data_IF_671776199693
#
_entry.id   IF_671776199693
#
_cell.length_a   1.000
_cell.length_b   1.000
_cell.length_c   1.000
_cell.angle_alpha   90.00
_cell.angle_beta   90.00
_cell.angle_gamma   90.00
#
_symmetry.space_group_name_H-M   'P 1'
#
loop_
_entity.id
_entity.type
_entity.pdbx_description
1 polymer ?
#
# COMPACT_ATOMS: atom_id res chain seq x y z
N UNK A 1 14.42 -2.67 8.22
CA UNK A 1 15.13 -2.19 6.63
C UNK A 1 15.91 -3.33 6.41
N UNK A 2 15.74 -3.85 5.05
CA UNK A 2 16.69 -4.84 4.77
C UNK A 2 18.44 -3.86 4.66
N UNK A 3 18.45 -3.17 4.05
CA UNK A 3 19.56 -2.36 5.27
C UNK A 3 20.05 -1.98 6.22
N UNK A 4 19.28 -1.91 7.58
CA UNK A 4 19.70 -1.97 8.60
C UNK A 4 20.13 -3.40 8.66
N UNK A 5 19.47 -4.72 8.41
CA UNK A 5 19.32 -6.07 8.88
C UNK A 5 21.53 -6.32 7.79
N UNK A 6 21.67 -5.45 6.95
CA UNK A 6 23.10 -5.67 6.34
C UNK A 6 24.21 -5.20 7.01
N UNK A 7 24.06 -3.99 7.49
CA UNK A 7 25.02 -2.58 8.27
C UNK A 7 24.91 -3.37 9.46
N UNK A 8 23.91 -3.71 10.79
CA UNK A 8 24.61 -4.67 11.50
C UNK A 8 25.30 -5.94 11.37
N UNK A 9 24.71 -6.77 10.04
CA UNK A 9 25.74 -7.63 9.73
C UNK A 9 27.10 -7.23 9.26
N UNK A 10 27.16 -6.37 8.64
CA UNK A 10 28.79 -5.75 8.24
C UNK A 10 29.76 -5.52 9.36
N UNK A 11 28.94 -4.96 10.63
CA UNK A 11 29.59 -4.79 12.00
C UNK A 11 30.06 -6.02 12.68
N UNK A 12 28.82 -6.83 12.49
CA UNK A 12 29.63 -8.34 13.26
C UNK A 12 30.77 -9.05 12.13
N UNK A 13 30.67 -9.11 11.51
CA UNK A 13 31.81 -9.42 10.43
C UNK A 13 32.94 -8.73 10.87
N UNK A 14 32.86 -7.77 11.20
CA UNK A 14 34.48 -6.66 11.39
C UNK A 14 34.49 -7.17 13.03
N UNK A 15 33.79 -7.20 13.47
CA UNK A 15 33.92 -7.39 15.03
C UNK A 15 34.72 -9.36 15.44
N UNK A 16 34.26 -9.49 14.50
CA UNK A 16 34.47 -11.83 14.25
C UNK A 16 36.01 -11.56 14.32
N UNK A 17 36.35 -10.62 13.00
CA UNK A 17 37.46 -10.49 12.04
C UNK A 17 38.68 -9.72 13.24
N UNK A 18 38.04 -9.03 13.88
CA UNK A 18 39.09 -8.54 15.55
C UNK A 18 39.28 -9.20 16.76
N UNK A 19 38.25 -9.97 16.76
CA UNK A 19 38.53 -10.38 18.68
C UNK A 19 38.28 -12.00 18.58
N UNK A 20 38.60 -12.64 17.22
CA UNK A 20 38.78 -13.93 17.06
C UNK A 20 40.22 -14.17 16.37
N UNK A 21 41.27 -15.51 16.81
CA UNK A 21 42.38 -16.04 16.12
C UNK A 21 42.26 -16.35 15.03
N UNK A 22 43.45 -15.83 14.27
CA UNK A 22 43.54 -15.81 12.50
C UNK A 22 42.40 -17.08 11.89
N UNK A 23 42.86 -18.37 12.94
CA UNK A 23 42.26 -19.69 12.06
C UNK A 23 41.04 -19.61 12.25
N UNK A 24 40.63 -19.38 13.66
CA UNK A 24 39.14 -19.70 13.58
C UNK A 24 37.85 -18.33 13.08
N UNK A 25 38.77 -17.23 12.72
CA UNK A 25 38.06 -15.72 12.49
C UNK A 25 37.45 -15.94 10.88
N UNK A 26 38.58 -17.03 10.10
CA UNK A 26 37.41 -17.88 8.92
C UNK A 26 36.60 -18.36 8.64
N UNK A 27 36.42 -19.29 9.47
CA UNK A 27 35.19 -20.20 9.78
C UNK A 27 34.03 -19.91 10.69
N UNK A 28 34.04 -18.50 11.37
CA UNK A 28 33.22 -18.26 12.20
C UNK A 28 32.64 -17.10 11.55
N UNK A 29 33.66 -15.98 10.97
CA UNK A 29 33.07 -14.92 9.23
C UNK A 29 32.33 -15.94 8.47
N UNK A 30 32.61 -17.48 7.79
CA UNK A 30 31.82 -17.74 6.81
C UNK A 30 30.27 -18.30 7.18
N UNK A 31 29.99 -19.10 8.51
CA UNK A 31 29.11 -18.96 9.57
C UNK A 31 28.17 -18.09 9.51
N UNK A 32 28.99 -16.93 10.00
CA UNK A 32 27.99 -15.95 10.03
C UNK A 32 27.38 -15.73 8.51
N UNK A 33 28.13 -15.93 7.91
CA UNK A 33 27.49 -14.77 6.28
C UNK A 33 26.05 -16.04 6.24
N UNK A 34 26.54 -17.13 6.30
CA UNK A 34 25.54 -18.26 5.97
C UNK A 34 24.23 -18.04 6.80
N UNK A 35 24.57 -17.78 8.57
CA UNK A 35 23.36 -17.27 8.71
C UNK A 35 22.41 -16.65 8.58
N UNK A 36 23.19 -15.03 8.10
CA UNK A 36 23.19 -13.70 7.49
C UNK A 36 22.03 -13.86 6.32
N UNK A 37 22.80 -15.37 5.13
CA UNK A 37 21.92 -15.00 3.80
C UNK A 37 20.22 -15.73 4.35
N UNK A 38 20.99 -17.07 5.31
CA UNK A 38 19.46 -17.51 5.22
C UNK A 38 18.38 -17.03 6.09
N UNK A 39 18.92 -16.02 7.11
CA UNK A 39 17.76 -15.13 7.79
C UNK A 39 17.35 -14.15 6.85
N UNK A 40 18.15 -13.33 5.56
CA UNK A 40 17.47 -12.84 4.63
C UNK A 40 16.43 -13.33 4.73
N UNK A 41 17.06 -14.76 3.10
CA UNK A 41 16.21 -15.63 2.62
C UNK A 41 14.86 -15.61 3.36
N UNK A 42 14.57 -16.11 4.72
CA UNK A 42 13.47 -16.36 5.30
C UNK A 42 12.80 -15.70 5.33
N UNK A 43 13.04 -14.40 5.59
CA UNK A 43 12.67 -12.86 5.82
C UNK A 43 11.80 -12.67 4.56
N UNK A 44 12.31 -12.82 3.18
CA UNK A 44 12.01 -12.44 2.08
C UNK A 44 11.48 -13.58 1.72
N UNK A 45 10.96 -14.77 1.94
CA UNK A 45 10.50 -15.75 1.43
C UNK A 45 8.85 -15.56 2.33
N UNK A 46 9.45 -15.13 3.68
CA UNK A 46 8.06 -14.79 4.71
C UNK A 46 7.30 -13.99 4.36
N UNK A 47 7.81 -12.63 3.54
CA UNK A 47 6.98 -11.59 3.14
C UNK A 47 6.36 -11.76 1.76
N UNK A 48 6.71 -12.93 0.79
CA UNK A 48 6.43 -13.52 -0.61
C UNK A 48 5.66 -14.28 0.29
N UNK A 49 5.11 -15.47 0.92
CA UNK A 49 4.25 -16.15 1.48
C UNK A 49 3.20 -15.15 1.92
N UNK A 50 3.47 -14.10 2.50
CA UNK A 50 2.15 -13.36 3.44
C UNK A 50 1.19 -12.29 1.76
N UNK A 51 2.66 -12.08 1.47
CA UNK A 51 1.98 -11.81 -0.10
C UNK A 51 0.94 -12.17 -0.86
N UNK A 52 1.44 -13.87 -1.30
CA UNK A 52 0.85 -14.94 -2.35
C UNK A 52 -0.17 -15.59 -1.95
N UNK A 53 0.39 -15.63 -0.51
CA UNK A 53 -1.21 -16.76 0.45
C UNK A 53 -2.47 -16.20 0.26
N UNK A 54 -2.81 -14.69 0.32
CA UNK A 54 -4.19 -14.22 0.17
C UNK A 54 -4.37 -14.04 -1.61
N UNK A 55 -3.82 -14.29 -1.90
CA UNK A 55 -4.17 -14.95 -3.65
C UNK A 55 -4.16 -15.97 -4.16
N UNK A 56 -3.35 -16.84 -3.63
CA UNK A 56 -3.69 -18.05 -4.16
C UNK A 56 -4.87 -18.83 -3.48
N UNK A 57 -5.39 -18.48 -2.18
CA UNK A 57 -6.47 -18.61 -1.22
C UNK A 57 -7.56 -17.98 -2.24
N UNK A 58 -7.80 -17.07 -2.88
CA UNK A 58 -8.65 -16.27 -3.79
C UNK A 58 -8.90 -17.34 -4.98
N UNK A 59 -7.76 -17.53 -5.62
CA UNK A 59 -7.93 -18.63 -7.02
C UNK A 59 -8.64 -19.78 -6.83
N UNK A 60 -8.25 -20.35 -5.36
CA UNK A 60 -8.85 -21.68 -4.62
C UNK A 60 -10.39 -21.52 -4.66
N UNK A 61 -10.79 -21.01 -3.93
CA UNK A 61 -12.04 -20.27 -3.64
C UNK A 61 -13.06 -20.17 -4.98
N UNK A 62 -12.94 -19.43 -5.81
CA UNK A 62 -12.75 -18.81 -6.80
C UNK A 62 -13.67 -19.84 -7.86
N UNK A 63 -12.24 -20.58 -8.10
CA UNK A 63 -12.14 -21.93 -8.29
C UNK A 63 -13.31 -23.15 -8.07
N UNK A 64 -13.11 -23.55 -6.70
CA UNK A 64 -14.01 -24.51 -6.51
C UNK A 64 -15.48 -23.84 -6.18
N UNK A 65 -15.77 -22.67 -6.29
CA UNK A 65 -17.52 -22.04 -6.65
C UNK A 65 -17.61 -22.25 -7.85
N UNK A 66 -17.00 -22.28 -9.32
CA UNK A 66 -17.33 -22.49 -10.43
C UNK A 66 -17.22 -23.78 -10.96
N UNK A 67 -16.69 -24.34 -9.96
CA UNK A 67 -16.73 -25.64 -10.65
C UNK A 67 -17.95 -26.15 -9.57
N UNK A 68 -18.55 -26.01 -8.50
CA UNK A 68 -19.82 -25.95 -7.58
C UNK A 68 -21.13 -25.60 -8.72
N UNK A 69 -20.48 -24.58 -9.51
CA UNK A 69 -21.67 -23.75 -10.25
C UNK A 69 -22.07 -25.03 -11.42
N UNK A 70 -21.02 -25.53 -11.99
CA UNK A 70 -20.79 -25.61 -13.25
C UNK A 70 -21.62 -27.68 -13.00
N UNK A 71 -21.52 -27.95 -11.87
CA UNK A 71 -22.51 -29.57 -11.30
C UNK A 71 -23.75 -29.26 -11.12
N UNK A 72 -24.26 -27.92 -10.94
CA UNK A 72 -25.57 -27.35 -10.62
C UNK A 72 -26.06 -27.16 -12.26
N UNK A 73 -25.48 -26.54 -12.93
CA UNK A 73 -26.03 -26.42 -14.55
C UNK A 73 -26.08 -27.97 -15.21
N UNK A 74 -24.93 -28.75 -15.09
CA UNK A 74 -25.11 -30.58 -15.88
C UNK A 74 -26.30 -30.95 -15.31
N UNK A 75 -27.03 -30.52 -13.63
CA UNK A 75 -28.17 -31.09 -13.34
C UNK A 75 -29.54 -30.51 -14.06
N UNK A 76 -29.59 -29.29 -14.49
CA UNK A 76 -30.42 -28.30 -15.24
C UNK A 76 -30.50 -28.68 -17.20
N UNK A 77 -29.43 -29.70 -17.41
CA UNK A 77 -29.37 -30.44 -18.42
C UNK A 77 -28.85 -29.05 -19.50
N UNK A 78 -27.69 -28.10 -19.11
CA UNK A 78 -26.84 -27.74 -19.43
C UNK A 78 -25.47 -28.40 -19.68
N UNK A 79 -25.43 -29.22 -20.78
CA UNK A 79 -24.07 -29.49 -21.42
C UNK A 79 -22.73 -28.80 -21.72
N UNK A 80 -21.66 -28.62 -20.49
CA UNK A 80 -19.72 -27.37 -21.57
C UNK A 80 -19.55 -28.80 -21.59
N UNK A 81 -18.65 -28.25 -23.00
CA UNK A 81 -17.98 -28.68 -23.52
C UNK A 81 -16.62 -28.92 -22.55
N UNK A 82 -15.78 -29.91 -22.74
CA UNK A 82 -14.73 -30.18 -21.65
C UNK A 82 -13.70 -29.21 -21.62
N UNK A 83 -13.47 -28.21 -22.52
CA UNK A 83 -12.41 -26.98 -22.64
C UNK A 83 -13.29 -25.97 -21.54
N UNK A 84 -14.34 -25.70 -21.55
CA UNK A 84 -14.80 -25.18 -20.20
C UNK A 84 -14.74 -25.34 -19.00
N UNK A 85 -14.16 -26.27 -18.44
CA UNK A 85 -13.36 -26.90 -17.30
C UNK A 85 -12.05 -26.61 -17.60
N UNK A 86 -11.24 -26.72 -18.52
CA UNK A 86 -9.91 -27.03 -18.78
C UNK A 86 -9.22 -25.35 -18.91
N UNK A 87 -10.06 -24.91 -19.77
CA UNK A 87 -9.52 -23.60 -19.92
C UNK A 87 -10.10 -22.45 -19.53
N UNK A 88 -11.50 -22.72 -19.87
CA UNK A 88 -12.32 -20.89 -19.65
C UNK A 88 -12.55 -20.68 -18.18
N UNK A 89 -12.27 -21.63 -17.55
CA UNK A 89 -12.94 -21.47 -15.71
C UNK A 89 -11.37 -21.27 -15.45
N UNK A 90 -10.45 -21.68 -15.26
CA UNK A 90 -9.11 -21.09 -14.56
C UNK A 90 -9.15 -19.41 -15.45
N UNK A 91 -9.25 -19.29 -16.90
CA UNK A 91 -8.70 -18.13 -17.34
C UNK A 91 -9.61 -16.88 -16.84
N UNK A 92 -11.28 -17.35 -16.39
CA UNK A 92 -12.12 -16.66 -15.79
C UNK A 92 -11.85 -16.34 -14.40
N UNK A 93 -11.29 -17.03 -13.85
CA UNK A 93 -10.89 -16.94 -12.43
C UNK A 93 -9.47 -15.93 -12.11
N UNK A 94 -8.32 -16.41 -13.75
CA UNK A 94 -7.16 -15.47 -13.12
C UNK A 94 -7.77 -13.84 -13.45
N UNK A 95 -8.51 -14.02 -14.51
CA UNK A 95 -8.92 -12.18 -14.54
C UNK A 95 -9.64 -11.69 -13.90
N UNK A 96 -10.34 -12.42 -13.06
CA UNK A 96 -10.96 -11.83 -12.11
C UNK A 96 -9.96 -11.53 -10.62
N UNK A 97 -8.95 -12.44 -10.58
CA UNK A 97 -7.96 -12.25 -9.66
C UNK A 97 -7.00 -11.36 -10.35
N UNK A 98 -6.54 -11.14 -11.20
CA UNK A 98 -5.80 -9.87 -11.32
C UNK A 98 -6.99 -8.60 -11.53
N UNK A 99 -7.65 -8.67 -11.99
CA UNK A 99 -8.48 -7.56 -11.44
C UNK A 99 -8.77 -6.97 -10.18
N UNK A 100 -8.99 -7.40 -9.14
CA UNK A 100 -9.16 -7.80 -7.89
C UNK A 100 -7.70 -7.52 -7.49
N UNK A 101 -6.78 -7.88 -7.92
CA UNK A 101 -5.22 -7.06 -7.51
C UNK A 101 -4.87 -6.08 -7.89
N UNK A 102 -5.16 -5.32 -9.03
CA UNK A 102 -5.78 -4.22 -9.66
C UNK A 102 -6.15 -3.05 -8.55
N UNK A 103 -7.70 -3.66 -8.81
CA UNK A 103 -8.27 -2.63 -7.94
C UNK A 103 -7.97 -2.33 -6.73
N UNK A 104 -6.77 -3.27 -5.81
CA UNK A 104 -6.16 -3.40 -4.26
C UNK A 104 -7.12 -3.97 -3.60
N UNK A 105 -8.33 -5.07 -3.95
CA UNK A 105 -8.87 -6.22 -2.86
C UNK A 105 -8.00 -6.83 -1.81
N UNK A 106 -6.55 -7.06 -1.83
CA UNK A 106 -5.72 -7.27 -1.04
C UNK A 106 -5.14 -6.44 -0.57
N UNK A 107 -5.34 -5.24 -0.40
CA UNK A 107 -5.14 -4.02 0.38
C UNK A 107 -5.09 -4.39 2.17
N UNK A 108 -4.51 -4.25 2.56
CA UNK A 108 -4.80 -3.88 4.49
C UNK A 108 -5.86 -3.08 4.47
N UNK A 109 -6.66 -2.53 3.74
CA UNK A 109 -7.65 -1.36 4.31
C UNK A 109 -8.10 -1.85 2.94
N UNK A 110 -8.80 -2.61 2.59
CA UNK A 110 -9.41 -2.92 1.23
C UNK A 110 -11.12 -1.97 1.63
N UNK A 111 -11.62 -1.01 0.48
CA UNK A 111 -12.59 -0.49 0.58
C UNK A 111 -13.66 -1.77 -0.23
N UNK A 112 -14.72 -1.73 0.43
CA UNK A 112 -15.68 -2.62 -0.39
C UNK A 112 -15.99 -1.78 -1.76
N UNK A 113 -15.91 -0.87 -2.30
CA UNK A 113 -16.27 -0.31 -3.77
C UNK A 113 -14.93 -1.23 -4.35
N UNK A 114 -14.09 -1.38 -3.76
CA UNK A 114 -12.74 -2.01 -4.55
C UNK A 114 -13.05 -2.97 -5.25
N UNK A 115 -14.13 -4.12 -3.78
CA UNK A 115 -14.76 -5.33 -4.73
C UNK A 115 -15.72 -5.06 -6.01
N UNK A 116 -16.44 -3.89 -5.79
CA UNK A 116 -17.48 -3.98 -6.47
C UNK A 116 -16.77 -3.83 -7.68
N UNK A 117 -15.97 -2.66 -7.87
CA UNK A 117 -15.01 -2.17 -9.38
C UNK A 117 -14.63 -3.19 -9.86
N UNK A 118 -13.64 -3.73 -9.37
CA UNK A 118 -12.70 -5.33 -9.76
C UNK A 118 -13.57 -6.34 -10.26
N UNK A 119 -14.82 -6.72 -9.60
CA UNK A 119 -15.47 -7.49 -10.34
C UNK A 119 -16.59 -7.22 -11.37
N UNK A 120 -16.99 -6.14 -11.59
CA UNK A 120 -17.63 -5.60 -12.95
C UNK A 120 -16.41 -5.45 -13.50
N UNK A 121 -14.76 -4.98 -13.47
CA UNK A 121 -14.21 -5.09 -14.68
C UNK A 121 -13.79 -5.94 -14.86
N UNK A 122 -13.52 -7.01 -13.93
CA UNK A 122 -13.04 -7.88 -14.35
C UNK A 122 -14.02 -8.97 -15.50
N UNK A 123 -15.51 -8.83 -15.64
CA UNK A 123 -16.65 -9.27 -15.69
C UNK A 123 -16.64 -8.71 -17.12
N UNK A 124 -16.57 -7.75 -17.39
CA UNK A 124 -16.77 -6.69 -18.70
C UNK A 124 -15.22 -7.80 -19.71
N UNK A 125 -14.46 -7.52 -18.99
CA UNK A 125 -13.26 -8.07 -19.33
C UNK A 125 -13.16 -9.45 -20.38
N UNK A 126 -14.40 -10.17 -19.34
CA UNK A 126 -14.36 -11.52 -19.26
C UNK A 126 -15.49 -11.71 -20.94
N UNK A 127 -16.24 -10.95 -20.46
CA UNK A 127 -17.86 -10.89 -21.30
C UNK A 127 -17.08 -10.38 -23.15
N UNK A 128 -16.07 -9.27 -23.14
CA UNK A 128 -15.79 -8.70 -24.37
C UNK A 128 -14.60 -9.99 -25.41
N UNK A 129 -13.93 -10.67 -24.64
CA UNK A 129 -12.91 -12.08 -24.73
C UNK A 129 -14.11 -12.86 -25.20
N UNK A 130 -15.13 -12.91 -24.54
CA UNK A 130 -16.22 -14.26 -24.56
C UNK A 130 -17.32 -13.84 -25.85
N UNK A 131 -17.47 -12.41 -25.98
CA UNK A 131 -18.35 -12.17 -27.73
C UNK A 131 -17.92 -12.05 -28.70
N UNK A 132 -16.05 -12.61 -28.16
CA UNK A 132 -14.96 -12.31 -29.73
C UNK A 132 -14.89 -14.14 -30.13
N UNK A 133 -15.42 -15.06 -28.82
CA UNK A 133 -15.05 -16.23 -29.14
C UNK A 133 -16.03 -16.82 -30.51
N UNK A 134 -16.15 -17.81 -31.18
CA UNK A 134 -16.53 -18.63 -32.10
C UNK A 134 -17.91 -19.01 -31.41
N UNK A 135 -19.04 -19.26 -32.19
CA UNK A 135 -20.58 -19.69 -31.36
C UNK A 135 -20.42 -20.80 -30.57
N UNK A 136 -19.62 -22.24 -31.47
CA UNK A 136 -19.12 -23.11 -30.41
C UNK A 136 -19.03 -22.87 -29.37
N UNK A 137 -18.30 -21.99 -29.04
CA UNK A 137 -17.34 -21.91 -27.48
C UNK A 137 -17.81 -20.99 -26.76
N UNK A 138 -18.86 -20.36 -26.84
CA UNK A 138 -20.24 -19.46 -26.44
C UNK A 138 -21.37 -20.18 -25.70
N UNK A 139 -20.97 -20.95 -24.31
CA UNK A 139 -21.76 -21.19 -23.67
C UNK A 139 -22.80 -20.46 -22.95
N UNK A 140 -22.73 -19.74 -22.24
CA UNK A 140 -23.33 -19.33 -21.21
C UNK A 140 -22.76 -17.90 -20.86
N UNK A 141 -23.66 -16.59 -20.94
CA UNK A 141 -23.58 -15.47 -20.68
C UNK A 141 -23.91 -15.70 -18.88
N UNK A 142 -25.04 -16.00 -18.57
CA UNK A 142 -25.67 -16.30 -17.20
C UNK A 142 -24.69 -17.09 -16.31
N UNK A 143 -23.43 -17.96 -16.43
CA UNK A 143 -22.40 -18.26 -16.17
C UNK A 143 -21.79 -17.63 -15.57
N UNK A 144 -21.27 -16.45 -16.61
CA UNK A 144 -20.45 -15.48 -16.18
C UNK A 144 -20.70 -14.54 -15.10
N UNK A 145 -21.85 -14.07 -15.21
CA UNK A 145 -22.62 -12.90 -14.71
C UNK A 145 -23.07 -13.64 -12.77
N UNK A 146 -23.44 -14.96 -12.83
CA UNK A 146 -23.66 -15.47 -11.97
C UNK A 146 -22.11 -15.67 -11.06
N UNK A 147 -21.08 -15.93 -11.23
CA UNK A 147 -19.54 -16.19 -11.45
C UNK A 147 -19.10 -15.19 -10.89
N UNK A 148 -19.62 -13.87 -11.21
CA UNK A 148 -19.24 -12.33 -10.95
C UNK A 148 -19.45 -12.25 -9.44
N UNK A 149 -21.09 -12.20 -9.02
CA UNK A 149 -21.71 -12.57 -8.24
C UNK A 149 -21.03 -13.39 -6.75
N UNK A 150 -20.30 -14.59 -7.26
CA UNK A 150 -19.57 -15.62 -6.76
C UNK A 150 -18.66 -14.95 -5.96
N UNK A 151 -17.91 -14.41 -6.75
CA UNK A 151 -16.52 -13.44 -6.76
C UNK A 151 -16.62 -12.50 -6.17
N UNK A 152 -17.74 -11.68 -6.18
CA UNK A 152 -17.92 -10.16 -5.19
C UNK A 152 -18.81 -11.08 -3.49
N UNK A 153 -19.12 -12.31 -3.43
CA UNK A 153 -19.81 -12.83 -2.45
C UNK A 153 -18.54 -13.34 -1.73
N UNK A 154 -17.55 -14.04 -2.58
CA UNK A 154 -16.64 -14.56 -1.91
C UNK A 154 -15.37 -13.70 -1.34
N UNK A 155 -15.10 -12.89 -1.98
CA UNK A 155 -14.12 -11.35 -0.93
C UNK A 155 -14.77 -11.41 0.23
N UNK A 156 -16.09 -10.70 0.11
CA UNK A 156 -16.99 -10.22 1.15
C UNK A 156 -16.98 -11.34 2.39
N UNK A 157 -17.18 -12.79 2.23
CA UNK A 157 -17.12 -13.72 2.93
C UNK A 157 -16.08 -14.11 3.64
N UNK A 158 -14.90 -14.19 2.72
CA UNK A 158 -13.36 -14.32 3.17
C UNK A 158 -13.17 -12.90 4.09
N UNK A 159 -13.49 -11.76 3.78
CA UNK A 159 -12.83 -10.99 4.71
C UNK A 159 -13.62 -10.53 5.67
N UNK A 160 -14.97 -11.30 5.64
CA UNK A 160 -15.60 -11.38 7.70
C UNK A 160 -15.70 -12.61 8.26
N UNK A 161 -14.68 -13.61 7.39
CA UNK A 161 -13.91 -14.66 8.27
C UNK A 161 -12.85 -14.49 8.78
N UNK A 162 -12.06 -13.64 7.77
CA UNK A 162 -10.72 -13.19 8.53
C UNK A 162 -10.94 -11.97 9.71
N UNK A 163 -11.89 -11.06 9.46
CA UNK A 163 -11.91 -10.47 11.20
C UNK A 163 -12.64 -10.99 12.33
N UNK A 164 -13.52 -11.77 11.93
CA UNK A 164 -13.78 -12.71 12.62
C UNK A 164 -13.00 -13.39 13.74
N UNK A 165 -12.30 -14.24 12.92
CA UNK A 165 -10.69 -15.26 13.48
C UNK A 165 -9.73 -14.27 14.19
N UNK A 166 -9.42 -12.59 13.65
CA UNK A 166 -8.64 -11.86 14.27
C UNK A 166 -9.03 -10.79 15.10
N UNK A 167 -10.43 -10.82 14.75
CA UNK A 167 -10.88 -9.46 16.21
C UNK A 167 -12.11 -9.87 16.82
N UNK A 168 -13.05 -11.46 16.51
CA UNK A 168 -13.76 -11.90 17.16
C UNK A 168 -15.38 -10.78 16.64
N UNK A 169 -15.61 -10.51 15.39
CA UNK A 169 -16.23 -9.22 14.76
C UNK A 169 -16.78 -9.97 13.34
N UNK A 170 -18.01 -10.59 13.28
CA UNK A 170 -18.15 -10.89 11.97
C UNK A 170 -19.14 -9.70 11.15
N UNK A 171 -17.54 -8.70 10.77
CA UNK A 171 -18.34 -7.70 9.21
C UNK A 171 -17.13 -7.35 8.48
N UNK A 172 -17.42 -6.71 7.45
CA UNK A 172 -16.83 -6.41 6.59
C UNK A 172 -15.60 -5.67 6.61
N UNK A 173 -15.84 -3.87 6.93
CA UNK A 173 -15.55 -3.00 7.34
C UNK A 173 -14.72 -2.96 8.84
N UNK A 174 -14.45 -3.89 9.26
CA UNK A 174 -14.03 -3.99 10.37
C UNK A 174 -12.97 -2.94 10.85
N UNK A 175 -12.54 -1.57 11.21
CA UNK A 175 -11.57 -1.29 12.02
C UNK A 175 -11.60 -1.35 13.51
N UNK A 176 -10.93 -1.30 14.19
CA UNK A 176 -10.22 -1.29 15.52
C UNK A 176 -10.87 0.05 16.15
N UNK A 177 -11.69 -0.07 17.03
CA UNK A 177 -12.26 1.29 17.70
C UNK A 177 -11.01 1.56 18.29
N UNK A 178 -10.51 2.97 18.40
CA UNK A 178 -9.10 3.09 19.07
C UNK A 178 -9.73 4.11 20.07
N UNK A 179 -9.43 4.09 21.39
CA UNK A 179 -9.22 4.53 22.69
C UNK A 179 -8.14 5.20 23.10
N UNK A 180 -7.80 6.42 23.20
CA UNK A 180 -6.85 7.59 22.85
C UNK A 180 -6.70 8.02 24.27
N UNK A 181 -5.46 7.36 25.25
CA UNK A 181 -5.30 8.22 25.99
C UNK A 181 -4.16 9.54 25.90
N UNK A 182 -4.69 11.06 26.16
CA UNK A 182 -3.95 11.80 25.95
C UNK A 182 -3.03 12.32 27.02
N UNK A 183 -1.92 12.93 27.10
CA UNK A 183 -0.72 12.96 28.11
C UNK A 183 -0.59 14.77 27.76
N UNK A 184 -0.90 15.28 28.25
CA UNK A 184 -0.37 16.88 28.52
C UNK A 184 -1.21 18.27 28.99
N UNK A 185 -0.70 19.17 28.61
CA UNK A 185 -1.46 20.58 29.31
C UNK A 185 -2.77 20.49 28.16
N UNK A 186 -3.79 20.95 29.11
CA UNK A 186 -5.88 20.70 28.56
C UNK A 186 -5.71 21.60 26.94
N UNK A 187 -4.59 22.81 27.12
CA UNK A 187 -5.19 23.24 25.67
C UNK A 187 -4.55 22.40 24.49
N UNK A 188 -3.08 22.11 24.89
CA UNK A 188 -2.79 21.19 23.82
C UNK A 188 -3.26 19.97 23.59
N UNK A 189 -3.87 19.10 24.75
CA UNK A 189 -4.69 17.71 24.75
C UNK A 189 -6.02 18.06 24.03
N UNK A 190 -6.78 19.22 23.94
CA UNK A 190 -7.74 19.77 23.19
C UNK A 190 -7.32 19.79 21.62
N UNK A 191 -6.43 20.21 21.47
CA UNK A 191 -5.47 20.50 19.67
C UNK A 191 -5.70 18.97 19.40
N UNK A 192 -4.96 18.23 20.30
CA UNK A 192 -4.61 17.07 19.60
C UNK A 192 -5.81 16.06 19.18
N UNK A 193 -7.29 16.15 20.46
CA UNK A 193 -8.06 15.43 20.48
C UNK A 193 -8.71 16.35 18.79
N UNK A 194 -9.02 17.25 18.63
CA UNK A 194 -9.56 17.72 17.21
C UNK A 194 -9.15 17.44 16.01
N UNK A 195 -7.41 17.13 16.19
CA UNK A 195 -6.89 16.93 14.74
C UNK A 195 -6.82 14.79 15.00
N UNK A 196 -7.19 13.86 16.52
CA UNK A 196 -7.55 12.71 16.12
C UNK A 196 -9.46 13.00 15.68
N UNK A 197 -10.49 14.17 15.77
CA UNK A 197 -11.65 14.15 15.47
C UNK A 197 -11.42 13.99 14.02
N UNK A 198 -10.50 14.86 13.30
CA UNK A 198 -10.53 15.31 11.56
C UNK A 198 -9.66 14.05 10.92
N UNK A 199 -9.47 13.23 11.94
CA UNK A 199 -8.37 12.01 11.48
C UNK A 199 -8.94 10.29 11.48
N UNK A 200 -9.59 10.29 12.70
CA UNK A 200 -10.37 8.89 12.67
C UNK A 200 -11.40 8.49 12.84
N UNK A 201 -12.11 7.93 11.50
CA UNK A 201 -13.57 7.63 11.80
C UNK A 201 -14.33 6.55 12.76
N UNK A 202 -13.30 5.97 13.31
CA UNK A 202 -13.40 4.88 14.33
C UNK A 202 -12.81 5.08 15.04
N UNK A 203 -13.25 6.37 16.24
CA UNK A 203 -12.60 6.76 17.26
C UNK A 203 -13.69 6.27 18.76
N UNK A 204 -13.37 5.30 19.67
CA UNK A 204 -13.97 5.35 20.71
C UNK A 204 -13.54 6.41 21.97
N UNK A 205 -13.74 6.06 22.83
CA UNK A 205 -13.03 7.10 24.01
C UNK A 205 -11.95 7.63 24.13
N UNK A 206 -11.80 9.33 24.30
CA UNK A 206 -10.45 9.47 24.66
C UNK A 206 -10.63 10.32 26.02
N UNK A 207 -9.54 9.95 26.92
CA UNK A 207 -9.33 10.42 28.01
C UNK A 207 -8.28 11.45 27.95
N UNK A 208 -8.19 13.08 28.64
CA UNK A 208 -7.25 13.75 28.82
C UNK A 208 -6.18 13.10 29.99
N UNK A 209 -5.26 13.43 30.25
CA UNK A 209 -4.58 13.55 31.55
C UNK A 209 -3.66 14.44 31.79
N UNK A 210 -4.25 15.44 32.66
CA UNK A 210 -3.65 16.59 32.58
C UNK A 210 -2.34 17.09 33.35
N UNK A 211 -2.76 15.82 35.13
CA UNK A 211 -1.79 15.85 36.08
C UNK A 211 -0.62 15.10 35.59
N UNK A 212 0.90 16.07 35.50
CA UNK A 212 2.02 16.14 35.15
C UNK A 212 2.86 15.24 36.39
N UNK A 213 2.35 15.34 37.56
CA UNK A 213 2.65 14.70 39.03
C UNK A 213 1.91 13.12 38.66
N UNK A 214 3.69 12.53 39.16
CA UNK A 214 3.72 10.63 39.31
C UNK A 214 2.67 10.32 37.85
N UNK A 215 3.23 10.99 36.85
CA UNK A 215 2.63 9.94 35.41
C UNK A 215 2.30 8.69 35.22
N UNK A 216 3.44 7.95 35.72
CA UNK A 216 4.30 6.44 35.65
C UNK A 216 3.06 5.60 35.97
N UNK A 217 2.46 6.10 36.90
CA UNK A 217 1.42 5.20 38.03
C UNK A 217 0.09 5.41 37.50
N UNK A 218 -0.19 6.78 37.38
CA UNK A 218 -1.73 7.26 36.90
C UNK A 218 -1.81 6.63 35.38
N UNK A 219 -0.92 6.50 34.84
CA UNK A 219 -1.17 5.89 33.20
C UNK A 219 -0.80 4.49 33.38
N UNK A 220 0.01 3.46 34.28
CA UNK A 220 -0.42 2.24 34.54
C UNK A 220 -1.04 1.90 35.55
N UNK A 221 -2.01 2.69 36.04
CA UNK A 221 -3.56 2.48 37.29
C UNK A 221 -4.14 2.46 35.54
N UNK A 222 -4.36 3.93 34.72
CA UNK A 222 -5.40 3.46 34.27
C UNK A 222 -5.69 2.32 33.11
N UNK A 223 -4.36 2.06 32.66
CA UNK A 223 -3.76 0.96 31.33
C UNK A 223 -3.76 -0.45 32.20
N UNK A 224 -3.43 -0.50 33.48
CA UNK A 224 -3.05 -1.67 34.20
C UNK A 224 -3.84 -2.12 35.09
N UNK A 225 -4.82 -1.08 35.68
CA UNK A 225 -5.55 -1.30 37.11
C UNK A 225 -6.87 -2.32 36.90
N UNK A 226 -7.11 -2.64 38.01
CA UNK A 226 -7.83 -3.86 38.63
C UNK A 226 -9.16 -3.36 38.80
N UNK A 227 -9.60 -2.42 37.93
CA UNK A 227 -11.53 -1.93 37.82
C UNK A 227 -11.71 -1.79 36.43
N UNK A 228 -13.11 -2.29 36.11
CA UNK A 228 -13.60 -2.06 34.98
C UNK A 228 -13.06 -1.85 33.57
N UNK A 229 -11.86 -1.09 33.37
CA UNK A 229 -11.27 -0.25 32.39
C UNK A 229 -10.05 -1.17 31.98
N UNK A 230 -9.40 -2.33 32.40
CA UNK A 230 -8.54 -3.06 31.89
C UNK A 230 -8.94 -3.42 29.94
N UNK A 231 -7.44 -2.88 29.16
CA UNK A 231 -7.83 -2.80 28.20
C UNK A 231 -8.52 -2.20 27.20
N UNK A 232 -9.15 -0.86 27.99
CA UNK A 232 -10.01 0.35 26.88
C UNK A 232 -9.04 1.03 26.15
N UNK A 233 -8.33 1.69 26.50
CA UNK A 233 -7.13 2.22 25.73
C UNK A 233 -5.76 1.30 24.80
N UNK A 234 -5.76 2.23 23.72
CA UNK A 234 -5.07 1.29 22.51
C UNK A 234 -4.17 2.05 22.25
N UNK A 235 -4.17 3.04 22.98
CA UNK A 235 -3.03 4.15 22.28
C UNK A 235 -2.91 5.53 23.03
N UNK A 236 -1.70 6.02 23.23
CA UNK A 236 -1.19 6.71 24.40
C UNK A 236 -0.71 7.90 23.57
N UNK A 237 -0.83 8.77 23.16
CA UNK A 237 -0.42 10.19 23.04
C UNK A 237 0.36 11.14 23.73
N UNK A 238 1.45 11.36 24.19
CA UNK A 238 2.43 12.28 24.44
C UNK A 238 2.26 13.94 23.58
N UNK A 239 2.33 14.89 24.53
CA UNK A 239 2.18 16.34 24.14
C UNK A 239 3.88 16.79 24.04
N UNK A 240 4.42 17.12 23.25
CA UNK A 240 5.59 17.16 23.40
C UNK A 240 6.05 18.54 23.49
N UNK A 241 5.15 19.41 23.86
CA UNK A 241 5.10 20.82 24.49
C UNK A 241 4.91 20.78 25.73
N UNK A 242 4.19 20.07 26.28
CA UNK A 242 4.02 20.07 27.89
C UNK A 242 4.88 18.52 28.82
N UNK A 243 5.44 17.77 27.57
CA UNK A 243 6.64 16.61 28.23
C UNK A 243 7.80 16.54 28.13
N UNK A 244 9.09 16.30 29.17
CA UNK A 244 10.10 16.60 28.50
C UNK A 244 10.76 14.53 27.96
N UNK A 245 11.11 14.87 26.93
CA UNK A 245 11.08 13.43 26.05
C UNK A 245 12.38 12.48 27.12
N UNK A 246 12.45 12.44 28.71
CA UNK A 246 12.84 11.56 29.22
C UNK A 246 11.41 10.88 30.01
N UNK A 247 10.77 11.96 30.47
CA UNK A 247 9.17 11.77 31.03
C UNK A 247 8.70 10.51 30.20
N UNK A 248 8.82 11.17 28.92
CA UNK A 248 7.89 10.21 27.86
C UNK A 248 8.68 8.91 27.98
N UNK A 249 10.02 8.66 27.71
CA UNK A 249 10.73 7.21 27.49
C UNK A 249 10.48 6.95 28.89
N UNK A 250 10.50 7.57 29.88
CA UNK A 250 10.51 6.62 31.64
C UNK A 250 9.17 6.01 31.68
N UNK A 251 7.72 6.72 30.83
CA UNK A 251 6.34 6.16 30.88
C UNK A 251 6.28 4.84 29.85
N UNK A 252 6.79 5.19 28.84
CA UNK A 252 6.70 3.73 27.62
C UNK A 252 8.05 2.87 28.30
N UNK A 253 8.79 2.97 29.14
CA UNK A 253 9.83 2.09 29.65
C UNK A 253 8.50 1.46 31.30
N UNK A 254 8.07 2.09 31.38
CA UNK A 254 7.42 1.46 32.77
C UNK A 254 5.82 1.00 32.25
N UNK A 255 5.41 0.87 31.50
CA UNK A 255 3.86 0.50 30.90
C UNK A 255 4.65 -0.59 30.38
N UNK A 256 5.64 -1.35 29.59
CA UNK A 256 6.51 -2.25 28.95
C UNK A 256 5.96 -2.17 27.92
N UNK A 257 6.60 -3.61 26.94
CA UNK A 257 5.83 -4.15 25.71
C UNK A 257 4.83 -4.53 25.94
N UNK A 258 3.72 -4.08 25.62
CA UNK A 258 2.25 -5.02 25.46
C UNK A 258 1.73 -4.63 24.31
N UNK A 259 0.14 -4.55 24.37
CA UNK A 259 -0.55 -4.24 22.80
C UNK A 259 -0.79 -2.68 22.70
N UNK A 260 -0.09 -1.58 23.40
CA UNK A 260 -0.81 -0.43 23.15
C UNK A 260 0.43 0.39 22.51
N UNK A 261 -0.05 1.28 21.39
CA UNK A 261 0.60 1.94 20.71
C UNK A 261 1.09 3.53 21.13
N UNK A 262 2.27 3.98 21.30
CA UNK A 262 2.88 5.15 21.98
C UNK A 262 3.09 5.86 20.21
N UNK A 263 2.42 7.49 20.84
CA UNK A 263 2.90 8.35 20.28
C UNK A 263 3.17 9.68 20.84
N UNK A 264 3.69 10.89 20.18
CA UNK A 264 4.25 11.47 20.31
C UNK A 264 3.65 12.95 19.54
N UNK A 265 2.91 13.60 19.71
CA UNK A 265 2.26 15.07 19.21
C UNK A 265 3.52 16.31 19.57
N UNK A 266 4.06 16.61 17.95
CA UNK A 266 4.49 17.87 18.40
C UNK A 266 4.04 19.01 18.56
N UNK A 267 4.41 19.91 19.18
CA UNK A 267 3.79 21.11 19.30
C UNK A 267 3.42 21.81 18.19
N UNK A 268 2.20 22.68 18.00
CA UNK A 268 2.24 23.06 17.15
C UNK A 268 2.47 23.25 15.67
N UNK A 269 2.05 21.36 15.12
CA UNK A 269 2.06 20.96 14.33
C UNK A 269 0.79 19.98 14.16
N UNK A 270 0.37 19.75 12.97
CA UNK A 270 -0.87 18.70 12.50
C UNK A 270 0.00 17.12 12.87
N UNK A 271 1.17 17.14 13.12
CA UNK A 271 2.19 15.91 12.61
C UNK A 271 1.87 15.22 14.57
N UNK A 272 1.93 14.25 14.36
CA UNK A 272 2.28 13.43 15.06
C UNK A 272 3.15 11.58 15.54
N UNK A 273 3.99 11.75 15.91
CA UNK A 273 5.03 10.70 15.73
C UNK A 273 5.12 9.55 16.37
N UNK A 274 4.63 8.02 16.30
CA UNK A 274 4.15 6.70 16.42
C UNK A 274 5.45 5.60 16.40
N UNK A 275 5.36 4.68 16.94
CA UNK A 275 6.03 3.48 17.20
C UNK A 275 4.96 2.26 16.20
N UNK A 276 4.89 3.37 15.10
CA UNK A 276 4.44 1.78 14.01
C UNK A 276 4.80 1.28 13.42
N UNK A 277 4.59 -0.02 13.21
CA UNK A 277 5.60 -0.98 12.36
C UNK A 277 6.24 -0.55 11.45
N UNK A 278 7.43 -1.46 10.78
CA UNK A 278 8.11 -1.16 9.68
C UNK A 278 7.27 -1.19 8.57
N UNK A 279 6.13 -1.90 8.12
CA UNK A 279 5.42 -1.66 7.29
C UNK A 279 4.56 -0.17 6.89
N UNK A 280 4.17 0.39 7.99
CA UNK A 280 3.55 1.27 7.96
C UNK A 280 4.57 2.42 8.71
N UNK A 281 5.15 3.34 7.11
CA UNK A 281 6.20 3.85 6.88
C UNK A 281 5.41 5.02 7.49
N UNK A 282 5.58 5.95 8.59
CA UNK A 282 5.22 7.14 8.42
C UNK A 282 4.03 8.27 7.96
N UNK A 283 2.60 7.21 8.54
CA UNK A 283 1.73 8.04 8.22
C UNK A 283 1.65 9.25 8.80
N UNK A 284 1.81 10.52 8.09
CA UNK A 284 1.80 11.80 8.29
C UNK A 284 0.78 12.28 8.70
N UNK A 285 0.04 12.60 10.01
CA UNK A 285 -0.93 12.70 10.00
C UNK A 285 -1.32 14.04 9.95
N UNK A 286 -2.34 14.37 9.17
CA UNK A 286 -2.29 16.04 8.22
C UNK A 286 -3.62 15.22 7.63
N UNK A 287 -4.38 16.11 7.31
CA UNK A 287 -5.59 16.18 6.84
C UNK A 287 -6.03 15.77 5.11
N UNK A 288 -6.88 14.38 5.24
CA UNK A 288 -6.80 13.49 4.10
C UNK A 288 -6.49 13.81 2.91
N UNK A 289 -4.67 13.78 3.11
CA UNK A 289 -3.46 14.35 2.11
C UNK A 289 -3.94 13.08 1.14
N UNK A 290 -4.20 13.11 -0.29
CA UNK A 290 -4.31 12.40 -1.15
C UNK A 290 -2.99 12.00 -1.99
N UNK A 291 -2.00 11.76 -1.32
CA UNK A 291 -0.75 11.69 -1.52
C UNK A 291 -0.28 10.30 -2.57
N UNK A 292 1.04 10.45 -3.57
CA UNK A 292 1.29 9.61 -4.60
C UNK A 292 1.63 8.50 -3.90
N UNK A 293 2.01 8.30 -2.72
CA UNK A 293 2.90 7.19 -1.79
C UNK A 293 1.77 6.11 -1.75
N UNK A 294 0.11 6.84 -1.73
CA UNK A 294 -0.79 5.66 -1.66
C UNK A 294 -0.95 4.60 -2.67
N UNK A 295 -0.77 2.95 -1.99
CA UNK A 295 -0.82 2.13 -2.72
C UNK A 295 -2.38 1.96 -3.78
N UNK A 296 -3.02 2.82 -3.77
CA UNK A 296 -4.15 2.76 -4.56
C UNK A 296 -3.60 3.93 -5.90
N UNK A 297 -3.02 4.75 -5.60
CA UNK A 297 -2.64 5.83 -6.37
C UNK A 297 -1.35 5.27 -6.99
N UNK A 298 -0.62 4.36 -6.64
CA UNK A 298 0.91 4.60 -7.10
C UNK A 298 0.08 3.45 -8.49
N UNK A 299 -1.01 2.24 -7.85
CA UNK A 299 -1.68 1.59 -8.88
C UNK A 299 -2.50 2.02 -10.21
N UNK A 300 -2.61 3.12 -9.61
CA UNK A 300 -3.70 4.21 -10.78
C UNK A 300 -2.85 4.64 -11.85
N UNK A 301 -1.12 4.75 -11.50
CA UNK A 301 -0.86 5.81 -11.84
C UNK A 301 -0.29 4.74 -12.90
N UNK A 302 0.40 3.56 -12.41
CA UNK A 302 0.84 2.60 -13.33
C UNK A 302 -0.55 1.89 -14.04
N UNK A 303 -1.37 1.46 -14.00
CA UNK A 303 -2.09 1.56 -15.34
C UNK A 303 -2.43 2.47 -15.95
N UNK A 304 -2.71 3.74 -15.58
CA UNK A 304 -2.79 5.19 -16.74
C UNK A 304 -1.34 5.18 -17.82
N UNK A 305 -0.04 4.85 -16.94
CA UNK A 305 1.26 4.29 -17.45
C UNK A 305 1.22 3.06 -18.73
N UNK A 306 0.43 2.48 -18.33
CA UNK A 306 0.32 0.73 -19.09
C UNK A 306 -0.14 1.15 -20.04
N UNK A 307 -1.84 1.70 -20.21
CA UNK A 307 -2.48 1.68 -20.68
C UNK A 307 -2.40 2.82 -21.83
N UNK A 308 -1.91 4.51 -21.60
CA UNK A 308 -1.41 5.34 -22.41
C UNK A 308 -0.23 4.56 -23.19
N UNK A 309 0.91 4.10 -22.69
CA UNK A 309 1.83 3.38 -23.20
C UNK A 309 1.24 2.18 -24.98
N UNK A 310 0.60 1.43 -24.21
CA UNK A 310 0.19 0.61 -25.08
C UNK A 310 -0.46 1.21 -26.07
N UNK A 311 -2.00 2.14 -25.72
CA UNK A 311 -2.53 2.99 -26.75
C UNK A 311 -1.70 3.47 -27.94
N UNK A 312 -0.57 4.63 -27.15
CA UNK A 312 0.52 5.40 -27.54
C UNK A 312 0.97 4.30 -28.89
N UNK A 313 1.47 3.48 -28.75
CA UNK A 313 2.08 2.52 -29.45
C UNK A 313 1.78 1.83 -30.42
N UNK A 314 -0.13 1.93 -30.24
CA UNK A 314 -1.27 1.38 -31.29
C UNK A 314 -1.05 2.34 -31.83
N UNK A 315 -1.07 3.12 -32.17
CA UNK A 315 -1.24 4.76 -32.55
C UNK A 315 0.21 5.35 -33.27
N UNK A 316 0.80 4.93 -32.87
CA UNK A 316 2.31 5.19 -33.34
C UNK A 316 3.09 5.23 -35.01
N UNK A 317 2.08 4.30 -35.53
CA UNK A 317 2.41 4.42 -37.15
C UNK A 317 1.81 6.15 -37.37
N UNK A 318 0.89 6.63 -37.07
CA UNK A 318 0.18 8.11 -37.45
C UNK A 318 0.95 9.39 -36.32
N UNK A 319 0.79 8.93 -35.03
CA UNK A 319 1.71 10.02 -34.68
C UNK A 319 3.37 10.28 -34.47
N UNK A 320 4.12 8.81 -35.03
CA UNK A 320 5.56 9.82 -34.81
C UNK A 320 5.91 10.64 -35.78
N UNK A 321 5.46 10.92 -36.66
CA UNK A 321 5.77 12.07 -37.65
C UNK A 321 5.44 13.41 -36.90
N UNK A 322 4.71 14.35 -35.95
CA UNK A 322 4.76 14.86 -34.90
C UNK A 322 6.18 14.83 -34.17
N UNK A 323 6.98 13.53 -33.81
CA UNK A 323 7.97 13.99 -33.09
C UNK A 323 9.20 13.72 -33.83
N UNK A 324 9.79 14.54 -33.33
CA UNK A 324 12.07 14.91 -33.73
C UNK A 324 12.52 13.58 -33.85
N UNK A 325 12.82 12.73 -31.81
CA UNK A 325 12.99 11.62 -31.78
C UNK A 325 12.33 10.76 -31.79
N UNK A 326 12.22 10.06 -33.32
CA UNK A 326 11.68 8.57 -32.94
C UNK A 326 11.82 7.92 -32.30
N UNK A 327 13.39 7.56 -32.17
CA UNK A 327 13.85 6.07 -31.44
C UNK A 327 13.53 6.89 -29.84
N UNK A 328 13.76 8.03 -29.09
CA UNK A 328 13.32 7.96 -27.87
C UNK A 328 12.24 7.64 -27.44
N UNK A 329 10.91 8.45 -28.26
CA UNK A 329 9.91 8.54 -28.30
C UNK A 329 9.69 6.85 -28.13
N UNK A 330 9.73 5.39 -28.97
CA UNK A 330 9.93 4.15 -28.91
C UNK A 330 10.44 4.03 -27.58
N UNK A 331 11.57 4.51 -27.04
CA UNK A 331 12.48 4.22 -25.88
C UNK A 331 11.50 4.58 -24.83
N UNK A 332 11.02 5.31 -24.68
CA UNK A 332 10.57 6.15 -23.46
C UNK A 332 8.92 5.48 -23.24
N UNK A 333 8.53 5.25 -24.81
CA UNK A 333 7.05 3.92 -24.85
C UNK A 333 7.26 3.00 -23.79
N UNK A 334 8.55 2.11 -24.43
CA UNK A 334 8.84 1.14 -22.94
C UNK A 334 9.72 0.67 -22.09
N UNK A 335 10.26 1.99 -21.89
CA UNK A 335 10.70 2.03 -20.86
C UNK A 335 9.47 2.25 -19.45
N UNK A 336 8.26 3.00 -20.00
CA UNK A 336 7.15 3.27 -18.99
C UNK A 336 6.69 1.62 -19.21
N UNK A 337 6.25 0.95 -20.63
CA UNK A 337 5.03 -0.22 -20.44
C UNK A 337 5.71 -1.03 -19.23
N UNK A 338 7.48 -1.24 -19.30
CA UNK A 338 8.22 -2.19 -18.29
C UNK A 338 8.18 -1.68 -17.49
N UNK A 339 7.86 -0.16 -17.02
CA UNK A 339 8.00 0.12 -15.33
C UNK A 339 9.66 0.60 -14.91
N UNK A 340 10.20 1.20 -15.79
CA UNK A 340 11.39 1.78 -15.58
C UNK A 340 10.98 2.86 -15.66
N UNK A 341 9.81 3.56 -16.09
CA UNK A 341 9.84 5.12 -16.13
C UNK A 341 8.43 5.44 -16.33
N UNK A 342 7.87 6.56 -15.66
CA UNK A 342 6.51 6.84 -15.43
C UNK A 342 6.48 7.87 -16.53
N UNK A 343 5.43 8.56 -17.15
CA UNK A 343 4.79 9.56 -17.84
C UNK A 343 5.27 10.58 -17.09
N UNK A 344 4.38 11.01 -16.24
CA UNK A 344 4.69 11.84 -15.44
C UNK A 344 5.58 12.25 -13.75
N UNK A 345 6.21 12.48 -13.71
CA UNK A 345 7.10 12.37 -12.78
C UNK A 345 7.51 14.38 -12.36
N UNK A 346 8.49 13.91 -11.24
CA UNK A 346 9.27 14.90 -10.23
C UNK A 346 9.97 15.66 -11.40
N UNK A 347 10.03 16.93 -11.25
CA UNK A 347 11.32 17.72 -12.26
C UNK A 347 12.61 17.86 -11.30
N UNK A 348 13.56 18.02 -11.38
CA UNK A 348 14.99 18.06 -10.71
C UNK A 348 15.65 19.03 -12.03
N UNK A 349 16.32 19.92 -11.19
CA UNK A 349 16.87 20.95 -12.26
C UNK A 349 18.28 19.95 -12.17
N UNK A 350 19.07 19.58 -10.89
CA UNK A 350 20.06 18.63 -11.16
C UNK A 350 20.03 17.72 -10.73
N UNK A 351 20.80 16.24 -11.67
CA UNK A 351 21.23 15.13 -11.04
C UNK A 351 21.37 14.54 -9.72
N UNK A 352 21.90 15.08 -8.84
CA UNK A 352 22.52 15.37 -7.72
C UNK A 352 21.30 15.69 -6.78
N UNK A 353 20.21 16.67 -7.02
CA UNK A 353 19.26 17.07 -6.05
C UNK A 353 18.05 15.98 -5.87
N UNK A 354 18.31 14.28 -6.72
CA UNK A 354 17.14 13.66 -6.26
C UNK A 354 17.18 13.01 -4.69
N UNK A 355 18.52 13.56 -4.55
CA UNK A 355 18.47 12.42 -3.33
C UNK A 355 18.52 13.52 -2.10
N UNK A 356 18.62 14.47 -1.94
CA UNK A 356 18.56 15.53 -1.00
C UNK A 356 17.31 16.11 -0.92
N UNK A 357 16.13 16.21 -1.50
CA UNK A 357 14.71 16.33 -1.98
C UNK A 357 14.49 15.11 -0.85
N UNK A 358 13.32 15.07 0.37
CA UNK A 358 12.51 14.79 1.03
C UNK A 358 10.91 13.97 0.65
N UNK A 359 11.10 13.71 -0.78
CA UNK A 359 9.97 13.18 -1.75
C UNK A 359 9.83 11.77 -1.44
N UNK A 360 8.59 12.07 -1.68
CA UNK A 360 7.92 9.83 -2.26
C UNK A 360 8.87 9.71 -3.33
N UNK A 361 8.97 8.36 -3.15
CA UNK A 361 10.31 7.19 -3.80
C UNK A 361 9.28 7.10 -5.09
N UNK A 362 9.48 8.23 -6.19
CA UNK A 362 8.59 8.18 -7.64
C UNK A 362 9.42 7.50 -8.73
N UNK A 363 9.54 6.22 -9.84
CA UNK A 363 10.05 6.51 -10.87
C UNK A 363 10.43 8.06 -11.62
N UNK A 364 11.73 7.92 -12.43
CA UNK A 364 11.86 9.16 -13.14
C UNK A 364 10.66 9.30 -14.37
N UNK A 365 10.21 10.39 -14.79
CA UNK A 365 9.05 10.76 -15.44
C UNK A 365 9.54 10.70 -16.33
N UNK A 366 9.34 10.52 -17.71
CA UNK A 366 9.14 11.08 -19.04
C UNK A 366 8.86 12.70 -19.06
N UNK A 367 7.72 12.97 -18.96
CA UNK A 367 7.11 14.34 -18.59
C UNK A 367 7.45 14.79 -16.86
N UNK A 368 7.20 16.26 -17.00
CA UNK A 368 6.58 16.64 -15.36
C UNK A 368 6.31 17.80 -16.01
N UNK A 369 5.26 18.62 -14.42
CA UNK A 369 4.47 19.20 -14.71
C UNK A 369 5.09 20.89 -15.53
N UNK A 370 6.52 20.51 -15.38
CA UNK A 370 7.31 21.66 -15.60
C UNK A 370 8.00 21.51 -17.57
N UNK A 371 7.44 20.25 -18.01
CA UNK A 371 8.08 20.17 -19.32
C UNK A 371 8.07 20.95 -20.46
N UNK A 372 8.85 21.87 -20.78
CA UNK A 372 8.59 22.82 -22.01
C UNK A 372 8.65 24.13 -21.54
N UNK A 373 8.96 24.55 -19.96
CA UNK A 373 8.87 25.79 -19.49
C UNK A 373 10.45 26.00 -19.18
N UNK A 374 11.50 26.36 -20.06
CA UNK A 374 12.53 27.23 -19.86
C UNK A 374 12.26 28.46 -18.93
N UNK A 375 13.05 28.65 -17.69
CA UNK A 375 13.04 29.17 -16.69
C UNK A 375 11.92 29.28 -15.44
N UNK A 376 12.71 28.26 -14.90
CA UNK A 376 12.09 27.91 -13.30
C UNK A 376 12.94 28.31 -12.24
N UNK A 377 12.62 28.96 -11.08
CA UNK A 377 13.22 29.47 -10.11
C UNK A 377 12.88 27.60 -9.69
N UNK A 378 13.95 27.38 -8.13
CA UNK A 378 14.44 26.13 -7.61
C UNK A 378 12.97 25.99 -6.99
N UNK A 379 12.59 27.17 -5.56
CA UNK A 379 11.46 27.74 -5.42
C UNK A 379 10.08 27.20 -6.11
N UNK A 380 10.09 27.36 -7.10
CA UNK A 380 8.83 26.82 -7.91
C UNK A 380 8.55 25.52 -7.87
N UNK A 381 9.93 24.72 -8.56
CA UNK A 381 9.86 23.59 -8.67
C UNK A 381 9.76 22.69 -7.58
N UNK A 382 10.16 23.11 -6.81
CA UNK A 382 9.83 22.52 -5.11
C UNK A 382 8.88 22.76 -4.63
N UNK A 383 7.98 23.69 -4.62
CA UNK A 383 6.22 23.80 -4.82
C UNK A 383 5.47 22.96 -5.25
N UNK A 384 6.08 22.83 -7.14
CA UNK A 384 5.45 22.24 -7.92
C UNK A 384 5.05 20.71 -7.57
N UNK A 385 6.65 19.82 -7.39
CA UNK A 385 6.79 18.61 -6.75
C UNK A 385 6.08 18.46 -5.68
N UNK A 386 6.02 18.81 -4.07
CA UNK A 386 5.23 19.04 -2.97
C UNK A 386 3.97 19.21 -3.65
N UNK A 387 3.57 20.27 -4.13
CA UNK A 387 1.72 19.99 -4.72
C UNK A 387 1.50 18.80 -5.57
N UNK A 388 2.45 18.26 -6.19
CA UNK A 388 2.14 17.07 -7.13
C UNK A 388 2.14 15.86 -6.28
N UNK A 389 3.52 15.45 -5.45
CA UNK A 389 3.18 14.64 -4.19
C UNK A 389 1.91 14.64 -3.21
N UNK A 390 1.51 15.68 -2.51
CA UNK A 390 0.64 15.82 -1.85
C UNK A 390 -0.66 15.31 -2.69
N UNK A 391 -1.24 16.01 -3.24
CA UNK A 391 -2.69 16.07 -4.00
C UNK A 391 -2.35 15.84 -5.12
N UNK A 392 -1.80 14.48 -5.40
CA UNK A 392 -2.11 13.49 -6.62
C UNK A 392 -3.64 12.74 -6.96
N UNK A 393 -3.57 13.44 -8.24
CA UNK A 393 -4.48 12.63 -9.03
C UNK A 393 -4.51 12.35 -10.74
N UNK A 394 -4.70 11.47 -10.77
CA UNK A 394 -5.27 10.25 -12.28
C UNK A 394 -5.28 11.60 -13.32
N UNK A 395 -6.34 12.58 -12.85
CA UNK A 395 -6.66 13.70 -14.11
C UNK A 395 -5.59 14.86 -13.89
N UNK A 396 -4.93 15.18 -13.49
CA UNK A 396 -3.69 15.81 -13.27
C UNK A 396 -2.60 15.06 -14.58
N UNK A 397 -2.42 14.11 -14.42
CA UNK A 397 -1.49 13.01 -15.03
C UNK A 397 -2.15 12.86 -16.49
N UNK A 398 -3.64 13.01 -16.60
CA UNK A 398 -3.95 12.95 -18.42
C UNK A 398 -3.52 14.38 -18.73
N UNK A 399 -4.02 15.44 -17.70
CA UNK A 399 -4.08 16.89 -18.11
C UNK A 399 -2.35 17.32 -18.83
N UNK A 400 -1.67 16.58 -17.72
CA UNK A 400 0.01 16.75 -18.20
C UNK A 400 -0.21 16.45 -19.10
N UNK A 401 -0.08 14.93 -20.08
CA UNK A 401 -0.10 14.53 -20.87
C UNK A 401 -1.05 15.09 -21.82
N UNK A 402 -2.12 15.30 -22.19
CA UNK A 402 -2.68 15.87 -23.37
C UNK A 402 -2.25 17.77 -23.55
N UNK A 403 -1.71 18.35 -22.54
CA UNK A 403 -1.14 19.52 -23.12
C UNK A 403 0.73 19.23 -22.58
N UNK A 404 1.00 18.18 -23.04
CA UNK A 404 2.72 17.96 -23.03
C UNK A 404 2.94 17.00 -23.59
N UNK A 405 2.48 16.39 -24.95
CA UNK A 405 2.53 15.06 -24.85
C UNK A 405 3.73 15.04 -26.04
N UNK A 406 3.83 16.17 -26.59
CA UNK A 406 4.71 16.74 -28.19
C UNK A 406 5.98 16.68 -27.16
N UNK A 407 6.36 16.39 -26.22
CA UNK A 407 7.27 16.35 -25.38
C UNK A 407 7.94 15.02 -25.07
N UNK A 408 7.04 13.92 -25.61
CA UNK A 408 7.39 12.41 -25.53
C UNK A 408 8.74 11.95 -25.86
N UNK A 409 9.31 12.42 -26.70
CA UNK A 409 10.42 12.45 -27.29
C UNK A 409 11.79 13.24 -26.36
N UNK A 410 11.49 13.77 -25.52
CA UNK A 410 12.56 14.19 -25.22
C UNK A 410 13.84 13.40 -24.31
#
# INVERSE_FOLDING_TARGET
SVNYVFIFYKAMVIFAQKHFSKNNAKIYSFAIHIAIYFRAFLAIFNRFIKFSFPIILDIAIILLGLIALTNHWKKIDIHFPEFVYDISIPIYTLIWVISSLFFGVYDKESKGTSIIKSSIFGTIIILIFYALLPKDWQFSRAFILIGALWVMGSHVIKRSLYNLFKYDKLKYNYSKIKNFLIIGDPDEANRVAELLNHTYSNRGETTVLSDLSNINNIVASKLHGTQAQKGKFNEVIFCAKSMHPSQIISCMTSIGKGEIDFKIAQPDTSFIIGSNSIDSKGDFYSMKINSINRPGNLRSKRLLDILLSTTLLFISPLLIWMFKGKATYFKNMFSVLFGYKTFVGYHFMNAEDSDVQLLPNLKKGVLTPLSGIENTNKEIVDQMNITYAKEYSIFNDITIMLKKWRFLDL
#
